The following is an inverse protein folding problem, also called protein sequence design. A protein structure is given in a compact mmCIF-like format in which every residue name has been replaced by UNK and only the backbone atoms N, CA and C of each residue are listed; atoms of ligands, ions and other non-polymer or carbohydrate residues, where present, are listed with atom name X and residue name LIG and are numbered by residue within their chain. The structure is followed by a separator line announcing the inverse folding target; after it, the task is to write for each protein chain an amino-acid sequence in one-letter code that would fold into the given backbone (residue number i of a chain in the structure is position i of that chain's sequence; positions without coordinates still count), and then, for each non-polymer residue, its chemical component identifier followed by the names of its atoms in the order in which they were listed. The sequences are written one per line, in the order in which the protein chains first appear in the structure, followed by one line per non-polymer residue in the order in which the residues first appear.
data_IF_421458638956
#
_entry.id   IF_421458638956
#
_cell.length_a   1.000
_cell.length_b   1.000
_cell.length_c   1.000
_cell.angle_alpha   90.00
_cell.angle_beta   90.00
_cell.angle_gamma   90.00
#
_symmetry.space_group_name_H-M   'P 1'
#
loop_
_entity.id
_entity.type
_entity.pdbx_description
1 polymer ?
#
# COMPACT_ATOMS: atom_id res chain seq x y z
N UNK A 1 -19.39 15.38 3.33
CA UNK A 1 -19.74 14.18 2.17
C UNK A 1 -18.23 13.34 2.14
N UNK A 2 -18.90 12.02 1.92
CA UNK A 2 -18.18 10.66 2.18
C UNK A 2 -18.41 10.27 0.79
N UNK A 3 -17.48 9.91 -0.10
CA UNK A 3 -17.20 9.64 -1.08
C UNK A 3 -16.23 8.50 -1.71
N UNK A 4 -16.51 6.75 -1.58
CA UNK A 4 -15.30 6.22 -2.67
C UNK A 4 -15.23 7.00 -4.35
N UNK A 5 -14.21 7.30 -4.63
CA UNK A 5 -13.77 7.44 -5.87
C UNK A 5 -13.19 6.55 -6.77
N UNK A 6 -12.50 5.80 -6.57
CA UNK A 6 -11.50 4.64 -7.08
C UNK A 6 -10.69 3.85 -6.61
N UNK A 7 -11.34 2.59 -6.89
CA UNK A 7 -10.35 1.12 -6.40
C UNK A 7 -9.20 0.67 -7.82
N UNK A 8 -8.39 0.30 -7.07
CA UNK A 8 -7.26 -0.12 -7.77
C UNK A 8 -7.12 -1.87 -7.01
N UNK A 9 -7.13 -2.66 -8.41
CA UNK A 9 -6.74 -4.19 -7.57
C UNK A 9 -5.16 -4.30 -8.16
N UNK A 10 -4.28 -4.98 -7.71
CA UNK A 10 -3.57 -5.32 -8.46
C UNK A 10 -2.48 -6.58 -8.12
N UNK A 11 -2.09 -7.62 -8.71
CA UNK A 11 -2.04 -8.23 -8.06
C UNK A 11 -0.18 -8.70 -7.52
N UNK A 12 0.47 -8.06 -7.74
CA UNK A 12 1.92 -7.68 -7.02
C UNK A 12 2.16 -6.44 -7.66
N UNK A 13 2.96 -5.75 -6.31
CA UNK A 13 3.20 -4.47 -5.92
C UNK A 13 4.65 -4.58 -5.27
N UNK A 14 5.97 -3.83 -5.54
CA UNK A 14 6.82 -3.74 -5.27
C UNK A 14 6.74 -3.18 -3.65
N UNK A 15 7.47 -3.10 -2.80
CA UNK A 15 7.52 -2.17 -1.23
C UNK A 15 9.15 -1.87 -1.64
N UNK A 16 9.33 -0.68 -1.34
CA UNK A 16 10.23 0.09 -1.28
C UNK A 16 10.22 0.77 0.15
N UNK A 17 11.31 1.34 0.26
CA UNK A 17 12.22 2.22 1.37
C UNK A 17 13.34 3.01 0.88
N UNK A 18 13.46 3.89 0.93
CA UNK A 18 14.29 4.74 0.42
C UNK A 18 14.74 4.86 -0.72
N UNK A 19 13.49 4.63 -1.94
CA UNK A 19 13.84 3.91 -3.14
C UNK A 19 14.84 2.73 -3.52
N UNK A 20 15.11 2.03 -2.33
CA UNK A 20 15.51 0.60 -2.54
C UNK A 20 14.26 -0.62 -2.40
N UNK A 21 14.01 -1.36 -3.34
CA UNK A 21 12.87 -2.62 -3.08
C UNK A 21 13.46 -3.31 -2.23
N UNK A 22 12.48 -3.58 -1.21
CA UNK A 22 12.89 -4.56 0.19
C UNK A 22 11.91 -5.64 0.26
N UNK A 23 10.86 -5.67 -0.71
CA UNK A 23 9.98 -6.83 -0.74
C UNK A 23 8.57 -6.29 -2.16
N UNK A 24 7.75 -7.50 -1.47
CA UNK A 24 6.57 -7.58 -2.87
C UNK A 24 5.27 -7.74 -1.53
N UNK A 25 4.22 -7.07 -1.98
CA UNK A 25 3.04 -7.22 -1.84
C UNK A 25 2.33 -7.84 -2.61
N UNK A 26 1.51 -8.50 -2.24
CA UNK A 26 0.29 -9.66 -3.29
C UNK A 26 -1.15 -9.51 -2.97
N UNK A 27 -1.92 -9.26 -4.07
CA UNK A 27 -3.15 -9.31 -4.06
C UNK A 27 -3.66 -7.92 -3.24
N UNK A 28 -3.22 -6.43 -3.97
CA UNK A 28 -3.12 -5.34 -3.27
C UNK A 28 -4.46 -5.07 -3.55
N UNK A 29 -5.32 -3.85 -2.87
CA UNK A 29 -6.70 -2.93 -3.25
C UNK A 29 -6.14 -2.04 -2.27
N UNK A 30 -6.24 -1.17 -3.18
CA UNK A 30 -6.19 0.08 -3.07
C UNK A 30 -7.98 0.96 -3.13
N UNK A 31 -8.16 1.76 -2.16
CA UNK A 31 -9.07 2.90 -2.40
C UNK A 31 -9.21 4.21 -2.13
N UNK A 32 -9.30 4.98 -2.95
CA UNK A 32 -9.51 6.44 -2.89
C UNK A 32 -10.57 7.06 -2.27
N UNK A 33 -10.58 7.34 -1.30
CA UNK A 33 -11.77 8.56 -0.93
C UNK A 33 -11.60 9.49 -0.80
N UNK A 34 -12.97 10.35 -0.47
CA UNK A 34 -12.93 11.67 -0.53
C UNK A 34 -13.78 12.18 0.44
N UNK A 35 -13.07 12.64 1.75
CA UNK A 35 -13.35 12.86 2.92
C UNK A 35 -13.31 13.90 3.31
N UNK A 36 -14.51 14.85 3.51
CA UNK A 36 -13.91 15.98 4.26
C UNK A 36 -13.00 17.03 3.58
N UNK A 37 -13.64 17.06 2.12
CA UNK A 37 -12.69 17.94 1.23
C UNK A 37 -11.02 17.87 1.20
N UNK A 38 -11.11 16.29 1.24
CA UNK A 38 -9.35 16.13 1.39
C UNK A 38 -9.41 14.27 0.79
N UNK A 39 -8.69 14.22 0.13
CA UNK A 39 -8.12 12.62 -0.45
C UNK A 39 -7.64 11.88 0.69
N UNK A 40 -7.93 11.03 1.32
CA UNK A 40 -7.42 9.66 1.75
C UNK A 40 -7.17 8.81 0.80
N UNK A 41 -6.28 7.58 1.48
CA UNK A 41 -5.89 6.67 0.50
C UNK A 41 -6.13 5.40 1.71
N UNK A 42 -6.84 4.13 1.35
CA UNK A 42 -6.26 3.27 2.43
C UNK A 42 -6.41 1.84 1.68
N UNK A 43 -5.59 0.78 1.64
CA UNK A 43 -5.78 -0.22 1.08
C UNK A 43 -5.51 -1.47 2.02
N UNK A 44 -6.00 -3.01 1.32
CA UNK A 44 -5.34 -4.04 2.37
C UNK A 44 -4.37 -4.88 1.05
N UNK A 45 -3.85 -6.07 1.66
CA UNK A 45 -3.14 -6.55 0.48
C UNK A 45 -3.26 -8.64 1.51
N UNK A 46 -3.09 -9.25 0.44
CA UNK A 46 -3.11 -10.81 0.81
C UNK A 46 -1.81 -11.53 1.78
N UNK A 47 -0.85 -10.79 1.04
CA UNK A 47 0.04 -11.16 1.59
C UNK A 47 1.54 -10.50 1.57
N UNK A 48 2.15 -10.14 2.43
CA UNK A 48 3.85 -9.51 2.19
C UNK A 48 5.12 -10.31 2.92
N UNK A 49 5.82 -10.15 1.30
CA UNK A 49 6.99 -11.24 1.44
C UNK A 49 8.29 -9.93 1.66
N UNK A 50 9.03 -10.00 2.28
CA UNK A 50 9.97 -9.25 3.02
C UNK A 50 11.69 -10.11 3.15
N UNK A 51 12.15 -9.88 2.53
CA UNK A 51 13.62 -10.57 3.10
C UNK A 51 14.51 -10.06 4.49
N UNK A 52 13.56 -8.72 4.78
CA UNK A 52 14.36 -7.82 5.88
C UNK A 52 13.40 -7.89 7.02
N UNK A 53 13.40 -8.36 7.84
CA UNK A 53 12.30 -9.06 9.03
C UNK A 53 11.86 -7.47 9.72
N UNK A 54 13.10 -6.55 9.84
CA UNK A 54 12.82 -5.36 10.41
C UNK A 54 11.81 -4.66 9.87
N UNK A 55 10.84 -4.78 8.99
CA UNK A 55 10.11 -4.47 7.99
C UNK A 55 8.92 -5.04 7.89
N UNK A 56 9.05 -6.57 8.49
CA UNK A 56 7.84 -6.95 8.67
C UNK A 56 7.02 -7.03 9.78
N UNK A 57 6.34 -5.80 10.34
CA UNK A 57 5.46 -5.63 11.63
C UNK A 57 4.66 -4.36 11.40
N UNK A 58 3.26 -4.13 11.87
CA UNK A 58 2.32 -2.88 12.19
C UNK A 58 3.56 -1.91 12.40
N UNK A 59 3.28 -0.41 11.52
CA UNK A 59 3.87 0.80 12.37
C UNK A 59 4.43 1.05 11.54
N UNK A 60 5.50 0.22 10.18
CA UNK A 60 6.09 0.76 9.29
C UNK A 60 5.81 1.57 8.43
N UNK A 61 6.56 2.51 7.78
CA UNK A 61 6.36 3.01 6.60
C UNK A 61 7.18 2.91 5.47
N UNK A 62 6.31 2.61 4.04
CA UNK A 62 7.28 2.09 3.02
C UNK A 62 6.59 3.09 2.28
N UNK A 63 7.03 3.07 0.47
CA UNK A 63 6.40 3.25 -0.64
C UNK A 63 6.19 1.76 -1.67
N UNK A 64 5.26 1.83 -1.89
CA UNK A 64 4.54 0.96 -2.72
C UNK A 64 3.93 1.26 -4.21
N UNK A 65 4.76 0.31 -4.64
CA UNK A 65 4.40 0.74 -5.98
C UNK A 65 3.62 -0.69 -7.25
N UNK A 66 2.64 0.15 -7.99
CA UNK A 66 1.85 -0.66 -8.37
C UNK A 66 2.23 -0.74 -9.99
N UNK A 67 3.27 -1.79 -10.59
CA UNK A 67 3.54 -1.87 -11.82
C UNK A 67 2.31 -1.98 -12.87
N UNK A 68 0.86 -2.51 -12.77
CA UNK A 68 0.44 -3.08 -13.68
C UNK A 68 -0.62 -1.50 -14.27
N UNK A 69 -0.43 -0.80 -12.95
CA UNK A 69 -0.93 0.88 -12.68
C UNK A 69 -0.68 1.62 -13.20
N UNK A 70 1.27 1.80 -13.24
CA UNK A 70 1.28 3.19 -13.60
C UNK A 70 2.00 4.30 -12.23
N UNK A 71 1.14 3.08 -11.08
CA UNK A 71 0.75 4.02 -9.71
C UNK A 71 1.98 3.99 -8.61
N UNK A 72 2.57 4.96 -7.85
CA UNK A 72 3.62 4.90 -6.67
C UNK A 72 2.29 5.83 -5.32
N UNK A 73 2.57 4.47 -4.54
CA UNK A 73 1.72 5.47 -3.42
C UNK A 73 2.26 5.74 -2.46
N UNK A 74 2.40 6.57 -1.93
CA UNK A 74 4.13 7.47 -0.83
C UNK A 74 3.22 6.88 0.18
N UNK A 75 3.98 6.95 0.97
CA UNK A 75 3.96 6.64 2.78
C UNK A 75 3.07 6.18 3.04
N UNK A 76 3.14 4.53 2.84
CA UNK A 76 1.97 3.70 3.25
C UNK A 76 2.61 3.28 4.32
N UNK A 77 2.00 3.76 4.97
CA UNK A 77 1.87 3.08 6.85
C UNK A 77 0.99 1.75 7.06
N UNK A 78 1.74 1.04 7.32
CA UNK A 78 0.55 -0.42 7.49
C UNK A 78 0.38 -0.52 8.90
N UNK A 79 -0.79 -0.63 9.07
CA UNK A 79 -1.50 -0.74 10.06
C UNK A 79 -1.76 -1.37 10.72
N UNK A 80 -1.66 -3.13 10.19
CA UNK A 80 -1.82 -4.67 10.67
C UNK A 80 -1.35 -5.07 9.93
N UNK A 81 -0.67 -6.31 10.15
CA UNK A 81 -0.51 -7.90 9.46
C UNK A 81 -1.03 -8.60 10.32
N UNK A 82 -1.27 -9.74 9.63
CA UNK A 82 -1.86 -11.42 10.07
C UNK A 82 -1.42 -11.80 10.27
N UNK A 83 -0.61 -12.80 11.17
CA UNK A 83 0.02 -14.22 11.59
C UNK A 83 -0.80 -15.05 11.36
N UNK A 84 -0.50 -16.22 10.64
CA UNK A 84 1.15 -16.36 9.33
C UNK A 84 0.79 -15.90 7.96
N UNK A 85 -0.15 -15.38 7.98
CA UNK A 85 -1.08 -15.20 6.00
C UNK A 85 0.05 -14.09 5.55
N UNK A 86 0.52 -13.08 6.83
CA UNK A 86 1.06 -11.79 6.14
C UNK A 86 0.12 -10.95 5.01
N UNK A 87 -1.02 -10.97 5.66
CA UNK A 87 -2.32 -10.48 5.21
C UNK A 87 -2.19 -9.65 5.82
N UNK A 88 -2.78 -7.75 5.34
CA UNK A 88 -2.98 -6.47 5.99
C UNK A 88 -3.45 -5.86 5.17
N UNK A 89 -3.57 -4.52 6.48
CA UNK A 89 -4.33 -3.02 6.27
C UNK A 89 -3.30 -2.02 6.02
N UNK A 90 -3.53 -0.99 5.00
CA UNK A 90 -2.90 0.60 5.19
C UNK A 90 -3.55 1.48 5.04
N UNK A 91 -2.70 2.51 5.99
CA UNK A 91 -3.22 3.82 4.90
C UNK A 91 -1.99 4.79 3.97
N UNK A 92 -2.21 5.50 3.22
CA UNK A 92 -1.40 5.91 2.49
C UNK A 92 -1.75 7.83 2.59
N UNK A 93 -0.21 8.49 2.23
CA UNK A 93 -0.47 9.54 2.22
C UNK A 93 -1.02 10.23 1.27
N UNK A 94 -0.17 10.14 -0.27
CA UNK A 94 -0.27 9.84 -1.67
C UNK A 94 -0.33 9.44 -2.38
N UNK A 95 -0.74 9.24 -3.91
CA UNK A 95 -0.54 8.45 -4.88
C UNK A 95 0.03 9.61 -5.91
N UNK A 96 1.41 9.44 -6.44
CA UNK A 96 2.09 9.34 -7.71
C UNK A 96 1.61 8.87 -8.96
N UNK A 97 1.62 9.33 -9.94
CA UNK A 97 0.94 8.66 -11.10
C UNK A 97 2.69 8.94 -12.30
N UNK A 98 3.16 7.66 -12.51
CA UNK A 98 4.23 8.00 -13.76
C UNK A 98 3.55 7.91 -14.92
N UNK A 99 3.66 9.15 -15.29
CA UNK A 99 3.45 9.21 -16.61
C UNK A 99 4.65 9.10 -17.86
#
# INVERSE_FOLDING_TARGET
MIKMERTYGCFRANVLVEGKQIGTMEGIYLTQWFVKNKYRFTGSFNRYLTDEPKYYHPGVTVDVVLPEKQIIVKNVFIEWIREPSGSGTFNAERIESHI
#
